data_IF_103441757803
#
_entry.id   IF_103441757803
#
_cell.length_a   1.000
_cell.length_b   1.000
_cell.length_c   1.000
_cell.angle_alpha   90.00
_cell.angle_beta   90.00
_cell.angle_gamma   90.00
#
_symmetry.space_group_name_H-M   'P 1'
#
loop_
_entity.id
_entity.type
_entity.pdbx_description
1 polymer ?
#
# COMPACT_ATOMS: atom_id res chain seq x y z
N UNK A 1 18.01 -4.25 -20.76
CA UNK A 1 18.03 -3.76 -20.30
C UNK A 1 17.07 -4.44 -19.04
N UNK A 2 18.21 -5.01 -18.41
CA UNK A 2 17.42 -5.74 -17.32
C UNK A 2 17.86 -5.04 -15.80
N UNK A 3 16.61 -5.48 -15.21
CA UNK A 3 16.39 -5.94 -13.52
C UNK A 3 16.23 -4.14 -12.77
N UNK A 4 16.01 -3.18 -13.07
CA UNK A 4 16.17 -1.79 -12.44
C UNK A 4 14.94 -1.93 -11.23
N UNK A 5 13.50 -2.91 -11.28
CA UNK A 5 12.53 -3.34 -10.14
C UNK A 5 12.40 -5.00 -10.39
N UNK A 6 12.40 -5.59 -9.22
CA UNK A 6 11.74 -7.17 -9.18
C UNK A 6 10.23 -6.56 -8.73
N UNK A 7 9.68 -6.27 -9.69
CA UNK A 7 7.90 -6.27 -10.16
C UNK A 7 7.59 -7.41 -9.47
N UNK A 8 8.11 -8.58 -9.68
CA UNK A 8 7.66 -9.60 -7.97
C UNK A 8 7.50 -9.43 -6.45
N UNK A 9 7.74 -8.52 -6.47
CA UNK A 9 7.77 -8.32 -4.85
C UNK A 9 7.23 -7.11 -4.38
N UNK A 10 6.36 -6.43 -5.18
CA UNK A 10 5.62 -4.88 -5.46
C UNK A 10 4.56 -5.09 -4.91
N UNK A 11 3.80 -4.71 -3.98
CA UNK A 11 2.40 -5.17 -3.68
C UNK A 11 1.45 -3.77 -4.34
N UNK A 12 0.52 -4.05 -5.02
CA UNK A 12 -0.49 -2.87 -5.16
C UNK A 12 -0.72 -2.00 -4.34
N UNK A 13 -1.11 -2.42 -3.31
CA UNK A 13 -1.23 -1.76 -1.39
C UNK A 13 -0.23 -1.17 -1.41
N UNK A 14 0.97 -1.58 -1.76
CA UNK A 14 1.99 -0.54 -1.17
C UNK A 14 2.09 0.61 -1.86
N UNK A 15 1.82 0.27 -3.13
CA UNK A 15 1.87 1.90 -3.83
C UNK A 15 0.49 2.41 -3.87
N UNK A 16 -0.54 1.97 -3.36
CA UNK A 16 -1.75 3.28 -3.06
C UNK A 16 -1.21 3.44 -2.09
N UNK A 17 -0.29 3.05 -0.58
CA UNK A 17 0.17 3.40 0.60
C UNK A 17 0.80 4.41 0.54
N UNK A 18 1.81 4.47 -0.82
CA UNK A 18 2.78 5.17 -0.98
C UNK A 18 2.16 6.51 -1.80
N UNK A 19 1.33 6.37 -2.45
CA UNK A 19 0.31 7.68 -2.86
C UNK A 19 -0.01 8.35 -1.97
N UNK A 20 -0.37 8.09 -1.08
CA UNK A 20 -1.39 9.08 -0.04
C UNK A 20 -0.20 10.09 0.47
N UNK A 21 0.75 10.09 -0.09
CA UNK A 21 1.65 11.27 0.64
C UNK A 21 1.52 12.03 -0.71
N UNK A 22 1.10 11.89 -1.95
CA UNK A 22 0.61 12.84 -3.41
C UNK A 22 -0.33 14.13 -2.65
N UNK A 23 -0.86 15.48 -2.98
CA UNK A 23 -0.88 16.41 -2.92
C UNK A 23 -1.81 16.26 -3.74
N UNK A 24 -2.97 15.34 -4.11
CA UNK A 24 -3.71 15.30 -4.65
C UNK A 24 -5.08 16.66 -4.60
N UNK A 25 -5.55 17.73 -5.52
CA UNK A 25 -6.84 18.18 -5.66
C UNK A 25 -7.51 17.24 -5.23
N UNK A 26 -8.18 15.97 -6.44
CA UNK A 26 -9.29 15.54 -6.22
C UNK A 26 -8.72 14.06 -5.25
N UNK A 27 -9.30 13.58 -4.15
CA UNK A 27 -8.67 12.63 -3.41
C UNK A 27 -8.80 11.03 -4.01
N UNK A 28 -9.67 11.25 -5.00
CA UNK A 28 -9.82 10.13 -6.29
C UNK A 28 -8.58 9.52 -6.90
N UNK A 29 -7.80 10.68 -7.00
CA UNK A 29 -6.58 10.81 -7.96
C UNK A 29 -5.48 10.24 -7.06
N UNK A 30 -5.30 9.68 -5.89
CA UNK A 30 -4.43 8.96 -5.17
C UNK A 30 -4.60 7.72 -5.52
N UNK A 31 -5.86 6.84 -5.74
CA UNK A 31 -6.27 5.62 -6.17
C UNK A 31 -5.71 5.61 -8.11
N UNK A 32 -6.56 6.70 -8.66
CA UNK A 32 -6.34 6.42 -10.03
C UNK A 32 -4.96 6.67 -10.99
N UNK A 33 -4.41 7.79 -9.95
CA UNK A 33 -2.69 8.07 -10.69
C UNK A 33 -2.43 6.43 -10.55
N UNK A 34 -2.38 5.73 -9.84
CA UNK A 34 -1.38 4.12 -10.13
C UNK A 34 -2.12 3.65 -11.37
N UNK A 35 -3.08 3.80 -11.97
CA UNK A 35 -3.63 3.22 -13.92
C UNK A 35 -2.56 3.23 -14.59
N UNK A 36 -1.25 3.75 -14.18
CA UNK A 36 -0.37 3.61 -15.54
C UNK A 36 0.26 2.37 -15.14
N UNK A 37 0.21 1.87 -13.88
CA UNK A 37 1.23 0.46 -13.53
C UNK A 37 0.64 -0.68 -13.63
N UNK A 38 1.34 -1.75 -13.88
CA UNK A 38 1.03 -3.07 -14.23
C UNK A 38 -0.04 -3.67 -13.15
N UNK A 39 0.56 -3.30 -11.70
CA UNK A 39 0.13 -3.28 -10.66
C UNK A 39 -1.35 -3.22 -10.53
N UNK A 40 -2.17 -2.42 -11.22
CA UNK A 40 -3.50 -1.92 -11.39
C UNK A 40 -4.28 -2.79 -11.95
N UNK A 41 -3.55 -3.81 -12.59
CA UNK A 41 -4.35 -5.19 -13.38
C UNK A 41 -4.29 -6.48 -12.53
N UNK A 42 -5.63 -7.10 -12.61
CA UNK A 42 -5.56 -8.71 -12.75
C UNK A 42 -4.63 -9.33 -14.11
N UNK A 43 -4.39 -10.73 -13.59
CA UNK A 43 -3.72 -11.69 -14.59
C UNK A 43 -4.53 -11.40 -15.94
N UNK A 44 -5.87 -11.22 -15.41
CA UNK A 44 -6.55 -11.00 -16.60
C UNK A 44 -6.66 -9.83 -17.93
N UNK A 45 -5.76 -9.30 -17.50
CA UNK A 45 -6.14 -7.73 -17.79
C UNK A 45 -6.93 -6.69 -17.58
N UNK A 46 -7.67 -6.84 -16.49
CA UNK A 46 -8.93 -6.38 -16.02
C UNK A 46 -8.37 -5.40 -15.36
N UNK A 47 -8.80 -4.32 -15.20
CA UNK A 47 -8.07 -2.81 -14.01
C UNK A 47 -8.81 -3.00 -13.02
N UNK A 48 -7.59 -3.41 -11.71
CA UNK A 48 -8.57 -4.04 -10.44
C UNK A 48 -9.78 -2.53 -9.75
N UNK A 49 -9.16 -1.57 -10.30
CA UNK A 49 -10.19 -0.48 -9.49
C UNK A 49 -10.49 0.59 -11.10
N UNK A 50 -11.02 0.57 -11.83
CA UNK A 50 -11.81 1.49 -12.88
C UNK A 50 -12.44 2.79 -12.35
N UNK A 51 -11.43 3.96 -12.92
CA UNK A 51 -11.86 5.43 -12.75
C UNK A 51 -13.51 5.68 -12.80
N UNK A 52 -14.42 5.85 -11.61
CA UNK A 52 -14.90 6.70 -11.99
C UNK A 52 -15.04 7.94 -11.04
N UNK A 53 -15.17 9.40 -12.03
CA UNK A 53 -15.49 10.40 -10.98
C UNK A 53 -16.85 11.16 -10.45
N UNK A 54 -18.23 10.06 -10.80
CA UNK A 54 -19.76 10.49 -10.46
C UNK A 54 -19.61 9.92 -9.05
N UNK A 55 -18.92 8.74 -8.50
CA UNK A 55 -18.87 8.11 -7.37
C UNK A 55 -18.50 8.75 -6.21
N UNK A 56 -19.20 8.57 -4.99
CA UNK A 56 -18.40 9.00 -3.74
C UNK A 56 -17.04 8.82 -3.70
N UNK A 57 -16.48 9.45 -2.80
CA UNK A 57 -14.99 8.78 -2.09
C UNK A 57 -15.03 7.38 -1.07
N UNK A 58 -15.83 7.29 -0.39
CA UNK A 58 -16.53 6.49 0.56
C UNK A 58 -16.64 5.48 -0.53
N UNK A 59 -17.59 5.35 -1.31
CA UNK A 59 -17.71 3.90 -2.04
C UNK A 59 -16.65 3.74 -2.77
N UNK A 60 -15.72 5.00 -3.58
CA UNK A 60 -14.23 4.24 -4.01
C UNK A 60 -13.41 3.64 -2.98
N UNK A 61 -13.16 4.34 -1.84
CA UNK A 61 -12.76 3.21 -0.97
C UNK A 61 -13.05 1.88 -0.37
N UNK A 62 -14.35 1.69 -0.26
CA UNK A 62 -14.58 0.43 -0.24
C UNK A 62 -14.41 -0.84 -1.67
N UNK A 63 -14.95 0.02 -2.34
CA UNK A 63 -14.50 -0.81 -4.05
C UNK A 63 -13.08 -1.35 -3.93
N UNK A 64 -12.16 0.08 -3.81
CA UNK A 64 -11.19 -0.72 -3.95
C UNK A 64 -10.37 -1.57 -3.17
N UNK A 65 -10.86 -1.54 -1.94
CA UNK A 65 -10.44 -2.69 -0.63
C UNK A 65 -10.93 -4.26 -1.50
N UNK A 66 -12.17 -4.13 -1.55
CA UNK A 66 -13.39 -5.03 -2.10
C UNK A 66 -12.11 -5.79 -3.36
N UNK A 67 -11.66 -4.86 -3.91
CA UNK A 67 -10.99 -5.63 -5.49
C UNK A 67 -9.57 -6.05 -4.93
N UNK A 68 -9.24 -5.45 -3.79
CA UNK A 68 -7.89 -5.81 -3.84
C UNK A 68 -7.63 -7.21 -2.42
N UNK A 69 -8.85 -7.30 -1.85
CA UNK A 69 -9.25 -8.45 -1.16
C UNK A 69 -9.56 -9.82 -2.17
N UNK A 70 -10.20 -9.56 -3.42
CA UNK A 70 -10.22 -10.70 -4.72
C UNK A 70 -9.34 -10.73 -4.77
N UNK A 71 -8.19 -10.34 -5.32
CA UNK A 71 -6.46 -10.45 -5.53
C UNK A 71 -5.88 -11.37 -4.81
N UNK A 72 -5.96 -12.57 -5.17
CA UNK A 72 -4.59 -13.27 -3.96
C UNK A 72 -3.44 -12.39 -3.69
N UNK A 73 -3.26 -12.30 -4.84
CA UNK A 73 -1.50 -11.60 -5.10
C UNK A 73 -1.76 -10.40 -3.57
N UNK A 74 -2.63 -9.67 -3.96
CA UNK A 74 -2.63 -8.38 -2.62
C UNK A 74 -3.60 -8.61 -1.43
N UNK A 75 -4.42 -9.82 -1.30
CA UNK A 75 -5.64 -9.75 0.05
C UNK A 75 -4.90 -10.76 1.10
N UNK A 76 -3.53 -10.91 1.31
CA UNK A 76 -2.67 -11.04 2.76
C UNK A 76 -2.52 -9.89 3.66
N UNK A 77 -2.33 -8.90 2.64
CA UNK A 77 -1.51 -7.41 2.52
C UNK A 77 -2.79 -6.43 3.15
N UNK A 78 -4.26 -6.40 2.79
CA UNK A 78 -4.59 -5.54 2.49
C UNK A 78 -5.63 -5.39 4.24
N UNK A 79 -5.48 -6.25 5.00
CA UNK A 79 -5.93 -6.13 6.67
C UNK A 79 -4.69 -5.46 7.50
N UNK A 80 -3.23 -5.61 6.58
CA UNK A 80 -2.43 -4.92 7.74
C UNK A 80 -2.29 -3.39 7.05
N UNK A 81 -3.24 -2.66 6.42
CA UNK A 81 -3.05 -1.32 6.10
C UNK A 81 -4.33 -1.00 6.71
N UNK A 82 -5.12 -1.26 7.96
CA UNK A 82 -6.02 -0.47 8.54
C UNK A 82 -5.27 0.24 9.44
N UNK A 83 -5.35 1.49 9.44
CA UNK A 83 -5.28 2.38 10.23
C UNK A 83 -6.02 3.31 10.22
N UNK A 84 -6.55 3.85 11.68
CA UNK A 84 -7.25 4.96 11.69
C UNK A 84 -6.82 6.18 12.26
N UNK A 85 -6.18 7.68 11.56
CA UNK A 85 -6.10 8.56 12.01
C UNK A 85 -6.29 9.38 13.34
N UNK A 86 -8.25 9.58 13.41
CA UNK A 86 -8.64 9.90 14.21
C UNK A 86 -10.29 9.39 14.50
N UNK A 87 -10.36 9.64 15.78
CA UNK A 87 -11.85 8.84 16.14
C UNK A 87 -12.98 9.11 14.91
N UNK A 88 -13.20 10.51 14.42
CA UNK A 88 -13.96 10.62 13.57
C UNK A 88 -14.18 9.21 12.39
N UNK A 89 -12.80 9.25 11.90
CA UNK A 89 -12.78 7.88 11.25
C UNK A 89 -13.14 6.37 11.41
N UNK A 90 -12.91 6.45 12.63
CA UNK A 90 -13.57 5.36 13.35
C UNK A 90 -15.08 5.06 13.61
N UNK A 91 -15.81 6.63 13.82
CA UNK A 91 -17.06 6.69 13.35
C UNK A 91 -17.62 6.85 12.29
N UNK A 92 -17.12 6.73 11.00
CA UNK A 92 -17.57 7.26 9.78
C UNK A 92 -18.27 5.68 9.69
N UNK A 93 -19.57 5.89 9.92
CA UNK A 93 -20.88 4.56 9.28
C UNK A 93 -20.63 4.59 7.69
N UNK A 94 -19.99 5.64 6.83
CA UNK A 94 -20.01 4.95 5.90
C UNK A 94 -18.71 4.46 4.84
N UNK A 95 -17.61 4.00 6.17
CA UNK A 95 -16.90 3.44 5.76
C UNK A 95 -15.95 2.51 6.52
N UNK A 96 -16.43 0.90 6.29
CA UNK A 96 -15.90 0.13 7.19
C UNK A 96 -14.58 -0.12 7.97
N UNK A 97 -14.65 -0.27 9.07
CA UNK A 97 -13.36 -0.29 9.50
C UNK A 97 -12.06 -0.98 9.72
N UNK A 98 -12.43 -1.88 8.62
CA UNK A 98 -11.58 -2.71 7.89
C UNK A 98 -10.53 -2.04 7.13
N UNK A 99 -11.20 -1.27 6.00
CA UNK A 99 -11.28 -0.43 5.07
C UNK A 99 -9.63 0.51 5.24
N UNK A 100 -8.98 -0.03 4.29
CA UNK A 100 -7.09 0.96 4.30
C UNK A 100 -7.51 2.26 3.92
N UNK A 101 -7.64 3.11 4.85
CA UNK A 101 -7.54 4.73 4.35
C UNK A 101 -6.14 5.28 3.63
N UNK A 102 -6.24 5.27 2.46
CA UNK A 102 -5.08 5.03 1.40
C UNK A 102 -4.96 6.82 1.08
N UNK A 103 -6.16 7.69 1.59
CA UNK A 103 -5.94 9.26 1.02
C UNK A 103 -5.55 9.97 2.73
N UNK A 104 -6.28 9.47 3.19
CA UNK A 104 -5.43 10.50 4.70
C UNK A 104 -3.96 10.06 5.14
N UNK A 105 -3.13 10.97 5.21
CA UNK A 105 -2.03 11.13 5.94
C UNK A 105 -1.57 12.16 7.25
N UNK A 106 -1.47 11.16 7.94
CA UNK A 106 -0.92 11.71 9.53
C UNK A 106 0.27 11.82 9.18
N UNK A 107 0.99 13.16 9.76
CA UNK A 107 2.47 13.47 9.78
C UNK A 107 3.41 12.17 11.09
N UNK A 108 2.03 11.78 11.30
CA UNK A 108 2.49 10.56 12.60
C UNK A 108 2.07 8.63 12.07
N UNK A 109 1.57 9.00 10.71
CA UNK A 109 1.22 7.42 10.13
C UNK A 109 2.53 7.53 9.33
N UNK A 110 3.39 6.67 10.14
CA UNK A 110 4.60 5.89 9.79
C UNK A 110 4.88 5.61 8.43
N UNK A 111 5.34 5.72 7.61
CA UNK A 111 5.83 5.29 6.27
C UNK A 111 6.23 3.87 6.18
N UNK A 112 5.24 3.23 5.50
CA UNK A 112 5.17 1.64 5.85
C UNK A 112 6.65 1.24 5.55
N UNK A 113 7.47 0.45 6.29
CA UNK A 113 8.77 0.03 6.00
C UNK A 113 8.41 -0.89 4.92
N UNK A 114 9.69 -0.45 3.38
CA UNK A 114 9.46 -1.26 2.51
C UNK A 114 9.62 -2.86 2.96
N UNK A 115 9.07 -3.80 2.83
CA UNK A 115 9.36 -5.23 2.94
C UNK A 115 10.42 -5.97 2.29
N UNK A 116 11.24 -5.16 1.30
CA UNK A 116 12.83 -5.15 1.27
C UNK A 116 13.97 -4.62 2.18
N UNK A 117 13.46 -4.19 2.99
CA UNK A 117 14.90 -3.90 3.75
C UNK A 117 15.46 -4.77 4.42
N UNK A 118 15.40 -6.39 4.00
CA UNK A 118 16.03 -7.78 4.81
C UNK A 118 17.00 -8.24 4.20
N UNK A 119 18.13 -7.15 3.62
CA UNK A 119 19.42 -7.07 2.99
C UNK A 119 20.42 -5.79 3.33
N UNK A 120 20.05 -5.36 4.71
CA UNK A 120 21.51 -5.47 5.32
C UNK A 120 22.78 -6.04 5.39
N UNK A 121 23.39 -6.36 4.10
CA UNK A 121 24.89 -7.05 4.26
C UNK A 121 25.26 -6.11 5.06
N UNK A 122 26.28 -7.32 5.99
CA UNK A 122 27.80 -6.68 6.35
C UNK A 122 28.14 -5.69 7.09
N UNK A 123 27.72 -5.58 8.35
CA UNK A 123 29.24 -5.48 9.46
C UNK A 123 28.99 -6.47 10.73
N UNK A 124 29.49 -7.63 11.04
CA UNK A 124 29.30 -8.44 12.21
C UNK A 124 30.51 -8.03 12.22
N UNK A 125 31.20 -6.92 13.07
CA UNK A 125 32.30 -6.59 13.73
C UNK A 125 33.48 -8.42 13.95
N UNK A 126 34.44 -8.21 13.42
CA UNK A 126 35.40 -9.13 13.89
C UNK A 126 35.81 -8.79 15.29
N UNK A 127 35.01 -9.59 16.53
CA UNK A 127 36.17 -9.26 17.49
C UNK A 127 36.66 -10.59 17.50
N UNK A 128 37.91 -11.04 17.30
CA UNK A 128 39.21 -11.36 17.61
C UNK A 128 38.91 -13.17 18.61
N UNK A 129 39.66 -13.81 17.41
CA UNK A 129 40.03 -15.38 18.18
C UNK A 129 41.52 -14.31 18.86
N UNK A 130 41.04 -14.71 20.24
CA UNK A 130 42.39 -14.76 21.51
C UNK A 130 41.34 -14.50 22.61
N UNK A 131 41.53 -16.14 23.57
CA UNK A 131 42.04 -16.95 24.07
C UNK A 131 41.81 -18.25 24.52
N UNK A 132 42.34 -19.09 23.92
CA UNK A 132 42.79 -20.48 24.88
C UNK A 132 44.23 -20.24 25.80
N UNK A 133 44.17 -20.10 26.63
CA UNK A 133 45.47 -20.74 27.43
C UNK A 133 45.07 -20.89 28.99
#
# INVERSE_FOLDING_TARGET
MEGLYLLEKQHYVDLLLYARSFQATDQRDIIYSSLGSPLAYYENSEVKVAPDYNESLSSLLVRAACALLRSPRESPYVLLFGTHDSQEELEDDNIPTWVPRWITFDDSSARPIPLTWGRISGSLHAARRSDQA
#
